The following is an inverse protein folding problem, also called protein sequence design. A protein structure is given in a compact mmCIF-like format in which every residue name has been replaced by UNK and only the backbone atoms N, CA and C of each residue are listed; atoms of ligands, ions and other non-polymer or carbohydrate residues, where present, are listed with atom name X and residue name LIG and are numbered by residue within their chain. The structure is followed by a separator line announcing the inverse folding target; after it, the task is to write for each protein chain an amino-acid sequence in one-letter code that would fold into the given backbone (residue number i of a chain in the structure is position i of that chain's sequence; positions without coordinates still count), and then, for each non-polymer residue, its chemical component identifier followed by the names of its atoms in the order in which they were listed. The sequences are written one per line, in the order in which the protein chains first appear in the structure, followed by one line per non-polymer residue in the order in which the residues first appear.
data_IF_806293544858
#
_entry.id   IF_806293544858
#
_cell.length_a   1.000
_cell.length_b   1.000
_cell.length_c   1.000
_cell.angle_alpha   90.00
_cell.angle_beta   90.00
_cell.angle_gamma   90.00
#
_symmetry.space_group_name_H-M   'P 1'
#
loop_
_entity.id
_entity.type
_entity.pdbx_description
1 polymer ?
#
# COMPACT_ATOMS: atom_id res chain seq x y z
N UNK A 1 -2.19 -27.67 -2.48
CA UNK A 1 -1.86 -26.75 -2.35
C UNK A 1 -1.91 -25.79 -1.31
N UNK A 2 -0.72 -25.51 -0.46
CA UNK A 2 -1.26 -25.25 0.96
C UNK A 2 -0.57 -23.94 1.14
N UNK A 3 -2.28 -23.30 1.37
CA UNK A 3 -2.09 -21.54 1.02
C UNK A 3 -1.45 -21.14 2.37
N UNK A 4 -0.23 -20.52 1.78
CA UNK A 4 0.46 -19.62 2.99
C UNK A 4 0.49 -18.16 3.51
N UNK A 5 0.22 -17.87 4.42
CA UNK A 5 0.55 -16.28 4.95
C UNK A 5 1.50 -15.65 4.61
N UNK A 6 1.83 -14.43 3.67
CA UNK A 6 2.90 -13.72 4.09
C UNK A 6 2.48 -12.19 4.76
N UNK A 7 3.47 -12.88 5.60
CA UNK A 7 3.51 -11.23 6.71
C UNK A 7 5.05 -10.21 6.49
N UNK A 8 4.77 -9.08 5.89
CA UNK A 8 5.49 -7.88 5.90
C UNK A 8 5.30 -7.12 6.84
N UNK A 9 6.09 -7.53 7.51
CA UNK A 9 6.59 -6.19 8.80
C UNK A 9 8.01 -4.90 8.23
N UNK A 10 7.69 -3.81 8.67
CA UNK A 10 8.78 -3.01 8.35
C UNK A 10 9.89 -2.67 9.51
N UNK A 11 10.69 -2.85 9.37
CA UNK A 11 11.88 -2.84 11.23
C UNK A 11 11.85 -1.39 11.09
N UNK A 12 12.21 -0.56 9.91
CA UNK A 12 12.44 1.06 10.44
C UNK A 12 11.96 1.67 9.09
N UNK A 13 11.71 3.23 9.13
CA UNK A 13 11.14 3.92 8.23
C UNK A 13 12.25 4.71 7.97
N UNK A 14 12.44 4.74 6.21
CA UNK A 14 13.20 5.65 5.71
C UNK A 14 12.84 7.24 5.61
N UNK A 15 13.91 7.85 5.86
CA UNK A 15 13.36 9.70 5.54
C UNK A 15 12.34 9.96 4.69
N UNK A 16 12.57 8.72 3.33
CA UNK A 16 11.56 9.21 2.33
C UNK A 16 11.16 8.09 2.03
N UNK A 17 9.39 7.90 2.48
CA UNK A 17 9.02 6.45 1.77
C UNK A 17 8.05 6.95 1.14
N UNK A 18 7.94 6.17 -0.29
CA UNK A 18 7.13 6.46 -1.32
C UNK A 18 6.32 4.87 -1.18
N UNK A 19 4.91 5.71 -1.00
CA UNK A 19 3.79 4.70 -1.30
C UNK A 19 2.72 4.31 -2.69
N UNK A 20 2.94 3.02 -3.24
CA UNK A 20 2.08 2.86 -4.00
C UNK A 20 0.79 2.56 -3.72
N UNK A 21 -0.03 3.01 -4.41
CA UNK A 21 -1.57 2.49 -3.79
C UNK A 21 -2.06 1.28 -5.47
N UNK A 22 -1.91 -0.12 -4.63
CA UNK A 22 -2.58 -0.67 -5.60
C UNK A 22 -4.05 -0.66 -6.16
N UNK A 23 -4.18 0.07 -6.74
CA UNK A 23 -5.80 0.60 -7.56
C UNK A 23 -6.01 0.07 -8.86
N UNK A 24 -4.85 -1.21 -9.49
CA UNK A 24 -5.00 -1.59 -10.70
C UNK A 24 -4.63 -3.49 -10.39
N UNK A 25 -6.11 -3.95 -10.48
CA UNK A 25 -6.12 -5.49 -10.52
C UNK A 25 -6.53 -6.01 -11.51
N UNK A 26 -5.90 -7.02 -12.27
CA UNK A 26 -5.89 -7.82 -13.70
C UNK A 26 -6.60 -9.19 -13.31
N UNK A 27 -7.42 -9.44 -13.48
CA UNK A 27 -8.20 -10.55 -13.59
C UNK A 27 -7.92 -11.09 -14.94
N UNK A 28 -8.30 -12.42 -15.02
CA UNK A 28 -8.21 -12.94 -16.78
C UNK A 28 -9.37 -12.57 -17.39
N UNK A 29 -10.33 -12.03 -16.73
CA UNK A 29 -11.87 -11.78 -17.78
C UNK A 29 -11.95 -10.36 -17.34
N UNK A 30 -11.24 -9.79 -16.35
CA UNK A 30 -11.81 -7.68 -16.05
C UNK A 30 -10.53 -7.50 -15.59
N UNK A 31 -10.69 -6.18 -16.04
CA UNK A 31 -9.19 -4.79 -15.24
C UNK A 31 -10.33 -3.97 -14.35
N UNK A 32 -10.30 -4.52 -13.09
CA UNK A 32 -11.27 -3.66 -12.20
C UNK A 32 -10.15 -2.60 -11.43
N UNK A 33 -10.77 -1.46 -11.50
CA UNK A 33 -10.31 -0.31 -11.03
C UNK A 33 -10.38 0.13 -9.62
N UNK A 34 -10.00 0.30 -8.56
CA UNK A 34 -10.52 0.66 -7.43
C UNK A 34 -10.78 2.12 -7.31
N UNK A 35 -11.83 2.47 -7.19
CA UNK A 35 -12.07 4.07 -7.34
C UNK A 35 -12.08 4.40 -6.01
N UNK A 36 -12.07 3.77 -4.60
CA UNK A 36 -11.98 4.13 -3.08
C UNK A 36 -11.32 5.30 -3.37
N UNK A 37 -11.92 6.22 -2.60
CA UNK A 37 -10.67 7.26 -2.13
C UNK A 37 -10.08 6.90 -0.76
N UNK A 38 -9.06 7.35 -1.06
CA UNK A 38 -8.07 7.05 0.19
C UNK A 38 -7.58 8.48 0.98
N UNK A 39 -8.27 8.90 1.91
CA UNK A 39 -7.18 10.23 2.26
C UNK A 39 -6.07 9.80 3.21
N UNK A 40 -5.17 10.50 2.79
CA UNK A 40 -4.43 10.65 3.72
C UNK A 40 -3.56 11.91 3.84
N UNK A 41 -3.08 12.00 5.35
CA UNK A 41 -2.60 12.81 6.10
C UNK A 41 -1.60 13.72 5.24
N UNK A 42 -1.77 14.95 4.59
CA UNK A 42 -0.45 15.71 4.09
C UNK A 42 0.37 16.75 4.90
N UNK A 43 -0.33 16.65 6.40
CA UNK A 43 0.10 17.51 7.11
C UNK A 43 1.06 17.14 8.76
N UNK A 44 1.20 15.73 8.41
CA UNK A 44 1.30 15.01 9.70
C UNK A 44 2.25 13.72 9.65
N UNK A 45 3.18 13.90 8.87
CA UNK A 45 4.43 12.69 8.49
C UNK A 45 5.34 12.98 9.87
N UNK A 46 4.99 12.46 10.90
CA UNK A 46 6.31 12.71 11.87
C UNK A 46 7.51 12.07 11.77
N UNK A 47 8.36 13.23 10.70
CA UNK A 47 9.70 13.25 10.45
C UNK A 47 10.12 13.19 12.47
N UNK A 48 9.93 12.48 13.22
CA UNK A 48 10.61 13.04 14.61
C UNK A 48 12.12 12.85 14.34
N UNK A 49 12.73 14.07 14.22
CA UNK A 49 14.39 14.65 15.08
C UNK A 49 14.24 14.43 16.10
#
# INVERSE_FOLDING_TARGET
HQQATKKLDLWSLPPVLVVHLKRFSYSRYMRDKLDTLVDFPIKYCFCKK
#
